data_IF_743406639950
#
_entry.id   IF_743406639950
#
_cell.length_a   1.000
_cell.length_b   1.000
_cell.length_c   1.000
_cell.angle_alpha   90.00
_cell.angle_beta   90.00
_cell.angle_gamma   90.00
#
_symmetry.space_group_name_H-M   'P 1'
#
loop_
_entity.id
_entity.type
_entity.pdbx_description
1 polymer ?
#
# COMPACT_ATOMS: atom_id res chain seq x y z
N UNK A 1 4.91 -25.72 1.10
CA UNK A 1 4.46 -25.99 1.71
C UNK A 1 3.64 -24.96 2.34
N UNK A 2 2.13 -24.79 2.36
CA UNK A 2 1.10 -24.17 2.59
C UNK A 2 0.68 -24.38 3.84
N UNK A 3 1.17 -23.23 4.63
CA UNK A 3 1.10 -23.08 6.26
C UNK A 3 -0.76 -22.37 6.38
N UNK A 4 -1.47 -23.26 6.64
CA UNK A 4 -2.69 -23.24 6.84
C UNK A 4 -2.98 -22.56 8.44
N UNK A 5 -3.55 -21.34 8.37
CA UNK A 5 -3.35 -21.18 10.04
C UNK A 5 -5.16 -20.37 9.82
N UNK A 6 -5.83 -21.00 11.62
CA UNK A 6 -6.78 -20.48 11.46
C UNK A 6 -6.83 -19.24 12.69
N UNK A 7 -7.17 -17.77 11.74
CA UNK A 7 -7.56 -17.08 13.04
C UNK A 7 -7.62 -17.18 14.19
N UNK A 8 -8.74 -17.67 14.67
CA UNK A 8 -9.56 -17.61 15.61
C UNK A 8 -8.53 -18.45 16.94
N UNK A 9 -7.40 -19.28 16.28
CA UNK A 9 -6.30 -19.80 17.48
C UNK A 9 -5.40 -19.31 17.64
N UNK A 10 -5.02 -18.03 16.48
CA UNK A 10 -4.49 -17.17 16.94
C UNK A 10 -4.70 -15.62 17.84
N UNK A 11 -6.02 -15.16 17.41
CA UNK A 11 -6.71 -14.54 18.72
C UNK A 11 -6.67 -15.13 20.39
N UNK A 12 -7.10 -16.59 20.20
CA UNK A 12 -6.75 -16.72 21.61
C UNK A 12 -4.88 -16.66 22.30
N UNK A 13 -4.75 -16.65 21.18
CA UNK A 13 -3.38 -17.00 21.81
C UNK A 13 -2.64 -15.45 22.44
N UNK A 14 -2.89 -14.53 21.30
CA UNK A 14 -2.99 -12.87 21.31
C UNK A 14 -3.31 -12.87 22.73
N UNK A 15 -4.88 -12.53 23.09
CA UNK A 15 -5.16 -12.72 24.47
C UNK A 15 -4.51 -13.47 25.54
N UNK A 16 -4.11 -14.88 25.45
CA UNK A 16 -3.31 -15.39 26.55
C UNK A 16 -2.02 -14.73 26.80
N UNK A 17 -0.82 -14.22 26.14
CA UNK A 17 0.32 -13.59 25.96
C UNK A 17 0.08 -11.99 26.29
N UNK A 18 -1.10 -11.52 26.18
CA UNK A 18 -1.27 -10.08 26.74
C UNK A 18 -1.43 -9.00 25.76
N UNK A 19 -0.99 -9.39 24.25
CA UNK A 19 -1.13 -9.10 23.22
C UNK A 19 -2.71 -8.69 22.51
N UNK A 20 -3.42 -8.96 22.84
CA UNK A 20 -5.50 -8.96 22.76
C UNK A 20 -5.69 -8.13 22.48
N UNK A 21 -6.27 -7.27 21.79
CA UNK A 21 -7.45 -6.02 21.50
C UNK A 21 -7.30 -5.52 20.32
N UNK A 22 -8.11 -4.48 19.83
CA UNK A 22 -8.04 -3.49 18.59
C UNK A 22 -6.96 -3.16 17.98
N UNK A 23 -5.68 -3.20 16.82
CA UNK A 23 -4.89 -2.91 16.83
C UNK A 23 -5.13 -1.39 16.65
N UNK A 24 -4.12 -0.33 16.66
CA UNK A 24 -3.87 0.96 16.50
C UNK A 24 -4.62 1.56 15.20
N UNK A 25 -5.28 2.61 14.61
CA UNK A 25 -5.77 3.11 13.23
C UNK A 25 -3.99 3.26 12.72
N UNK A 26 -4.40 2.59 11.55
CA UNK A 26 -3.39 2.94 10.44
C UNK A 26 -3.55 4.21 9.42
N UNK A 27 -4.61 4.77 9.29
CA UNK A 27 -5.26 5.24 8.49
C UNK A 27 -5.89 5.99 8.75
N UNK A 28 -6.60 7.23 8.40
CA UNK A 28 -7.57 8.65 8.71
C UNK A 28 -8.50 8.31 7.11
N UNK A 29 -9.80 7.88 7.42
CA UNK A 29 -10.52 7.89 6.83
C UNK A 29 -11.87 9.53 6.71
N UNK A 30 -12.18 9.86 5.07
CA UNK A 30 -12.70 10.70 4.96
C UNK A 30 -14.19 10.32 4.98
N UNK A 31 -14.87 11.50 5.71
CA UNK A 31 -16.37 11.25 5.96
C UNK A 31 -17.12 12.34 4.48
N UNK A 32 -18.21 11.93 4.86
CA UNK A 32 -19.43 12.89 3.25
C UNK A 32 -18.38 14.36 3.36
N UNK A 33 -17.78 15.05 4.24
CA UNK A 33 -17.83 16.21 4.72
C UNK A 33 -16.79 16.69 4.14
N UNK A 34 -15.33 15.71 4.55
CA UNK A 34 -13.95 15.91 4.29
C UNK A 34 -13.61 15.28 2.78
N UNK A 35 -13.35 16.70 1.97
CA UNK A 35 -12.76 15.88 0.58
C UNK A 35 -11.27 15.55 0.39
N UNK A 36 -10.99 15.25 -0.37
CA UNK A 36 -9.35 15.32 -1.08
C UNK A 36 -8.43 16.54 -0.52
N UNK A 37 -7.57 16.76 -0.58
CA UNK A 37 -6.51 17.95 -0.68
C UNK A 37 -6.88 19.07 -1.90
N UNK A 38 -6.51 20.07 -1.81
CA UNK A 38 -6.78 21.00 -3.42
C UNK A 38 -6.00 20.09 -4.39
N UNK A 39 -4.33 19.61 -3.88
CA UNK A 39 -3.55 19.37 -5.21
C UNK A 39 -3.98 18.06 -5.21
N UNK A 40 -4.90 17.33 -5.27
CA UNK A 40 -5.64 16.27 -5.77
C UNK A 40 -5.84 16.64 -7.17
N UNK A 41 -5.39 15.50 -7.97
CA UNK A 41 -5.72 15.25 -9.47
C UNK A 41 -6.19 14.07 -10.01
N UNK A 42 -7.41 14.08 -11.08
CA UNK A 42 -7.76 13.10 -11.65
C UNK A 42 -6.58 12.21 -12.15
N UNK A 43 -6.74 11.25 -12.19
CA UNK A 43 -6.42 9.77 -12.81
C UNK A 43 -7.11 8.75 -13.40
N UNK A 44 -6.87 7.88 -14.20
CA UNK A 44 -7.25 6.97 -14.81
C UNK A 44 -6.46 5.53 -14.26
N UNK A 45 -4.89 5.62 -14.95
CA UNK A 45 -4.42 4.37 -14.05
C UNK A 45 -2.53 5.09 -13.38
N UNK A 46 -2.07 4.54 -13.36
CA UNK A 46 -0.59 4.29 -12.84
C UNK A 46 -0.24 2.84 -13.13
N UNK A 47 1.39 3.18 -13.06
CA UNK A 47 2.75 1.67 -12.97
C UNK A 47 3.25 1.38 -12.08
N UNK A 48 3.81 0.39 -11.35
CA UNK A 48 4.76 0.50 -10.52
C UNK A 48 5.56 -0.60 -11.49
N UNK A 49 7.12 -0.45 -11.35
CA UNK A 49 8.03 -1.28 -12.07
C UNK A 49 9.14 -1.74 -10.94
N UNK A 50 9.11 -2.74 -10.42
CA UNK A 50 9.73 -3.68 -10.00
C UNK A 50 10.85 -4.41 -10.50
N UNK A 51 12.05 -4.74 -10.33
CA UNK A 51 12.87 -5.42 -10.77
C UNK A 51 12.72 -6.66 -10.99
N UNK A 52 12.17 -7.32 -11.04
CA UNK A 52 11.31 -8.63 -11.57
C UNK A 52 10.14 -9.00 -12.04
N UNK A 53 8.96 -7.44 -11.48
CA UNK A 53 7.30 -7.37 -11.66
C UNK A 53 7.35 -6.33 -12.30
N UNK A 54 5.88 -5.87 -12.78
CA UNK A 54 5.55 -4.90 -13.03
C UNK A 54 3.80 -4.65 -12.51
N UNK A 55 3.44 -3.35 -11.71
CA UNK A 55 2.20 -3.83 -11.66
C UNK A 55 1.71 -2.57 -11.67
N UNK A 56 0.40 -2.81 -12.27
CA UNK A 56 -0.52 -1.72 -13.20
C UNK A 56 -2.34 -1.80 -12.41
N UNK A 57 -2.39 -0.59 -12.22
CA UNK A 57 -3.70 -0.65 -11.66
C UNK A 57 -4.65 1.12 -12.69
N UNK A 58 -6.06 0.31 -12.57
CA UNK A 58 -6.79 1.13 -13.63
C UNK A 58 -8.45 1.81 -12.90
N UNK A 59 -8.23 2.83 -12.70
CA UNK A 59 -9.97 2.94 -11.75
C UNK A 59 -10.69 2.38 -12.82
N UNK A 60 -11.41 1.86 -12.17
CA UNK A 60 -12.99 1.14 -12.66
C UNK A 60 -14.35 1.48 -12.34
N UNK A 61 -14.32 3.18 -11.71
CA UNK A 61 -15.25 3.94 -11.15
C UNK A 61 -15.54 3.39 -9.85
N UNK A 62 -15.00 2.71 -8.92
CA UNK A 62 -15.31 2.05 -7.47
C UNK A 62 -13.82 2.00 -7.05
N UNK A 63 -13.01 1.21 -8.08
CA UNK A 63 -11.45 0.77 -6.96
C UNK A 63 -10.58 0.58 -7.90
N UNK A 64 -9.39 0.34 -7.71
CA UNK A 64 -7.82 0.08 -8.74
C UNK A 64 -7.71 -0.99 -8.75
N UNK A 65 -8.35 -1.22 -10.67
CA UNK A 65 -7.88 -3.02 -10.47
C UNK A 65 -6.47 -3.02 -10.81
N UNK A 66 -6.10 -4.29 -10.21
CA UNK A 66 -4.57 -4.33 -10.14
C UNK A 66 -4.70 -5.26 -11.58
N UNK A 67 -3.40 -5.19 -11.72
CA UNK A 67 -2.74 -6.70 -12.51
C UNK A 67 -1.59 -6.80 -11.94
N UNK A 68 -0.77 -8.06 -12.31
CA UNK A 68 0.66 -7.73 -12.37
C UNK A 68 1.48 -8.70 -13.70
N UNK A 69 2.38 -8.06 -14.31
CA UNK A 69 2.68 -8.50 -15.62
C UNK A 69 1.79 -8.81 -16.50
N UNK A 70 1.14 -7.74 -17.00
CA UNK A 70 -0.57 -7.69 -17.40
C UNK A 70 -1.04 -8.48 -17.26
N UNK A 71 -1.05 -9.76 -16.30
CA UNK A 71 -2.23 -10.40 -15.77
C UNK A 71 -2.91 -10.18 -14.73
N UNK A 72 -4.53 -10.45 -14.76
CA UNK A 72 -4.91 -9.94 -13.92
C UNK A 72 -4.92 -10.51 -12.48
N UNK A 73 -4.68 -9.94 -11.36
CA UNK A 73 -4.08 -10.47 -9.79
C UNK A 73 -6.01 -10.60 -9.22
N UNK A 74 -5.98 -11.69 -8.99
CA UNK A 74 -7.23 -12.68 -8.74
C UNK A 74 -7.18 -12.90 -7.26
N UNK A 75 -8.43 -12.69 -6.50
CA UNK A 75 -8.00 -13.66 -4.99
C UNK A 75 -8.80 -15.16 -5.59
N UNK A 76 -8.95 -15.77 -4.39
CA UNK A 76 -8.86 -16.91 -3.91
C UNK A 76 -10.70 -17.89 -4.80
N UNK A 77 -11.52 -16.46 -4.80
CA UNK A 77 -12.65 -16.92 -5.80
C UNK A 77 -12.71 -16.31 -7.03
N UNK A 78 -11.49 -16.21 -7.52
CA UNK A 78 -10.90 -15.33 -9.02
C UNK A 78 -11.90 -14.27 -9.73
N UNK A 79 -12.38 -13.76 -8.36
CA UNK A 79 -12.18 -12.30 -8.36
C UNK A 79 -11.31 -11.09 -8.55
N UNK A 80 -11.15 -10.06 -9.31
CA UNK A 80 -9.78 -9.13 -9.93
C UNK A 80 -9.81 -8.54 -8.29
N UNK A 81 -8.55 -8.34 -7.81
CA UNK A 81 -8.69 -7.28 -6.88
C UNK A 81 -8.80 -6.05 -6.90
N UNK A 82 -9.11 -5.38 -6.46
CA UNK A 82 -9.98 -3.73 -6.99
C UNK A 82 -9.62 -3.25 -5.53
N UNK A 83 -9.10 -2.91 -4.77
CA UNK A 83 -8.78 -1.59 -3.49
C UNK A 83 -9.21 -0.32 -3.74
N UNK A 84 -10.03 0.16 -2.61
CA UNK A 84 -10.75 1.57 -3.13
C UNK A 84 -9.47 2.69 -2.77
N UNK A 85 -8.77 2.09 -2.41
CA UNK A 85 -6.95 3.25 -2.03
C UNK A 85 -6.00 2.21 -2.73
N UNK A 86 -5.41 3.20 -3.45
CA UNK A 86 -3.43 2.48 -3.32
C UNK A 86 -2.54 3.43 -2.67
N UNK A 87 -2.10 2.84 -1.85
CA UNK A 87 -1.07 3.82 -1.10
C UNK A 87 0.31 3.48 -1.09
N UNK A 88 1.12 4.10 -1.99
CA UNK A 88 2.78 3.86 -2.30
C UNK A 88 3.85 4.79 -1.61
N UNK A 89 4.63 4.23 -0.77
CA UNK A 89 6.05 4.80 -0.08
C UNK A 89 7.05 4.20 -1.55
N UNK A 90 7.78 4.75 -1.83
CA UNK A 90 9.09 5.26 -2.08
C UNK A 90 10.41 4.30 -0.87
N UNK A 91 10.31 3.48 -1.32
CA UNK A 91 11.47 3.09 0.12
C UNK A 91 13.07 2.45 -0.89
N UNK A 92 14.04 3.16 -0.02
CA UNK A 92 15.03 1.96 -0.28
C UNK A 92 14.97 0.82 -0.07
N UNK A 93 15.62 0.14 -0.67
CA UNK A 93 15.72 -1.33 -0.90
C UNK A 93 17.43 -1.68 -0.69
N UNK A 94 17.78 -2.55 0.17
CA UNK A 94 19.04 -3.46 0.76
C UNK A 94 19.03 -4.53 0.43
N UNK A 95 20.74 -5.02 -0.17
CA UNK A 95 20.49 -6.26 -0.26
C UNK A 95 20.61 -7.07 1.22
N UNK A 96 20.12 -7.83 1.55
CA UNK A 96 20.78 -8.45 3.13
C UNK A 96 21.82 -9.43 2.82
N UNK A 97 22.71 -9.42 1.77
CA UNK A 97 23.22 -10.38 1.56
C UNK A 97 22.97 -11.96 1.97
N UNK A 98 21.90 -12.29 2.30
CA UNK A 98 21.28 -13.46 2.32
C UNK A 98 20.44 -13.70 0.87
N UNK A 99 20.20 -14.94 0.74
CA UNK A 99 19.69 -15.74 -0.44
C UNK A 99 18.39 -16.53 -0.33
N UNK A 100 17.72 -16.98 -0.88
CA UNK A 100 16.30 -17.69 -0.88
C UNK A 100 17.04 -18.86 -1.35
N UNK A 101 16.01 -20.18 -1.11
CA UNK A 101 16.10 -21.46 -1.77
C UNK A 101 16.68 -21.49 -3.38
N UNK A 102 16.13 -20.38 -4.43
CA UNK A 102 16.41 -20.42 -5.54
C UNK A 102 17.88 -19.79 -5.89
N UNK A 103 18.33 -18.60 -4.57
CA UNK A 103 19.70 -18.66 -4.96
C UNK A 103 18.80 -16.62 -5.33
N UNK A 104 18.29 -16.31 -5.18
CA UNK A 104 17.88 -14.74 -5.74
C UNK A 104 18.28 -14.21 -4.36
N UNK A 105 19.01 -12.49 -4.30
CA UNK A 105 19.11 -11.91 -2.66
C UNK A 105 17.82 -11.92 -2.28
N UNK A 106 17.49 -11.86 -0.96
CA UNK A 106 16.97 -11.16 -0.10
C UNK A 106 16.93 -9.49 0.31
N UNK A 107 15.81 -9.26 -0.33
CA UNK A 107 15.86 -7.34 0.11
C UNK A 107 14.97 -7.22 0.92
N UNK A 108 15.36 -6.42 2.01
CA UNK A 108 14.72 -5.40 2.79
C UNK A 108 13.90 -4.57 2.73
N UNK A 109 13.00 -3.88 2.56
CA UNK A 109 12.23 -2.32 2.42
C UNK A 109 12.62 -1.77 3.54
N UNK A 110 13.51 -0.50 3.31
CA UNK A 110 13.70 0.39 4.48
C UNK A 110 12.24 0.92 4.83
N UNK A 111 11.37 0.70 5.52
CA UNK A 111 9.90 1.72 5.72
C UNK A 111 10.07 2.23 7.13
N UNK A 112 11.08 2.59 7.54
CA UNK A 112 11.31 3.56 8.45
C UNK A 112 11.80 4.57 8.49
N UNK A 113 11.68 5.91 8.67
CA UNK A 113 12.02 7.25 8.45
C UNK A 113 11.05 7.95 7.78
N UNK A 114 11.36 8.60 6.20
CA UNK A 114 10.70 9.79 5.83
C UNK A 114 10.42 9.07 3.88
N UNK A 115 9.84 9.50 3.22
CA UNK A 115 10.20 9.58 1.74
C UNK A 115 9.09 10.30 0.95
N UNK A 116 9.38 9.98 -0.55
CA UNK A 116 8.20 10.55 -1.28
C UNK A 116 6.76 9.24 -1.11
N UNK A 117 5.62 9.44 -1.54
CA UNK A 117 4.77 8.65 -1.88
C UNK A 117 3.62 9.45 -2.85
N UNK A 118 2.65 7.83 -2.88
CA UNK A 118 0.94 8.54 -3.81
C UNK A 118 0.38 7.91 -2.92
N UNK A 119 -1.09 8.28 -2.55
CA UNK A 119 -2.10 8.39 -2.48
C UNK A 119 -3.22 8.73 -3.90
N UNK A 120 -3.31 7.61 -3.97
CA UNK A 120 -4.61 6.92 -4.98
C UNK A 120 -6.02 6.43 -4.95
N UNK A 121 -7.05 7.46 -4.62
CA UNK A 121 -8.26 7.24 -3.94
C UNK A 121 -9.42 8.02 -5.05
N UNK A 122 -10.47 6.98 -5.23
CA UNK A 122 -11.57 8.12 -5.84
C UNK A 122 -10.90 8.41 -7.41
N UNK A 123 -10.57 7.66 -7.90
CA UNK A 123 -9.94 8.23 -8.76
C UNK A 123 -9.26 8.96 -9.29
N UNK A 124 -8.19 9.76 -8.10
CA UNK A 124 -7.54 10.14 -7.87
C UNK A 124 -6.68 10.16 -7.25
N UNK A 125 -5.28 10.85 -7.56
CA UNK A 125 -3.99 10.96 -6.83
C UNK A 125 -3.75 11.92 -5.98
N UNK A 126 -2.96 11.98 -4.71
CA UNK A 126 -2.36 12.98 -3.97
C UNK A 126 -0.61 12.85 -3.99
N UNK A 127 0.30 13.79 -4.35
CA UNK A 127 1.58 13.39 -3.83
C UNK A 127 1.65 13.55 -2.30
N UNK A 128 2.42 12.61 -1.75
CA UNK A 128 2.45 12.45 -0.28
C UNK A 128 4.00 12.27 -0.11
N UNK A 129 4.19 13.33 1.32
CA UNK A 129 5.80 12.45 1.96
C UNK A 129 4.72 11.28 3.25
N UNK A 130 5.31 10.47 3.28
CA UNK A 130 5.12 9.51 4.25
C UNK A 130 6.25 9.76 5.28
N UNK A 131 5.51 9.50 6.58
CA UNK A 131 6.40 9.45 7.60
C UNK A 131 6.44 8.17 8.39
N UNK A 132 6.99 7.72 8.93
CA UNK A 132 6.91 6.01 9.78
C UNK A 132 8.33 6.17 11.04
N UNK A 133 8.09 6.76 12.12
CA UNK A 133 9.26 6.70 12.99
C UNK A 133 9.82 5.61 13.62
N UNK A 134 9.52 4.89 13.58
CA UNK A 134 9.46 3.22 14.50
C UNK A 134 8.96 2.28 13.91
N UNK A 135 9.49 1.37 13.95
CA UNK A 135 8.61 0.10 13.84
C UNK A 135 6.63 -0.32 14.47
N UNK A 136 6.71 0.34 15.42
CA UNK A 136 5.45 0.11 16.22
C UNK A 136 4.53 1.16 15.68
N UNK A 137 5.05 2.15 15.56
CA UNK A 137 4.48 3.49 14.42
C UNK A 137 3.72 3.27 13.94
N UNK A 138 2.03 3.67 13.55
CA UNK A 138 1.68 4.30 12.44
C UNK A 138 2.34 5.09 11.63
N UNK A 139 2.55 4.49 9.93
CA UNK A 139 3.15 5.76 8.92
C UNK A 139 2.12 6.70 9.21
N UNK A 140 2.36 7.72 8.76
CA UNK A 140 1.64 9.14 8.25
C UNK A 140 1.57 9.48 7.13
N UNK A 141 0.66 9.83 6.14
CA UNK A 141 0.50 10.33 4.81
C UNK A 141 -0.05 11.78 4.82
N UNK A 142 1.13 12.64 4.28
CA UNK A 142 0.16 14.48 4.01
C UNK A 142 1.22 14.72 2.92
N UNK A 143 0.59 15.71 2.62
CA UNK A 143 1.00 16.80 1.56
C UNK A 143 2.29 17.01 1.60
N UNK A 144 3.04 17.84 0.62
CA UNK A 144 4.74 18.33 0.66
C UNK A 144 4.14 19.65 1.97
N UNK A 145 3.06 20.04 1.78
CA UNK A 145 3.06 21.14 3.04
C UNK A 145 2.10 20.59 4.28
N UNK A 146 2.49 19.53 4.40
CA UNK A 146 1.77 19.23 5.52
C UNK A 146 0.77 18.76 6.25
N UNK A 147 -0.42 18.60 5.25
CA UNK A 147 -2.29 18.65 5.31
C UNK A 147 -1.76 16.58 5.04
N UNK A 148 -2.59 16.58 6.15
CA UNK A 148 -2.89 14.97 6.34
C UNK A 148 -3.56 14.77 5.07
N UNK A 149 -3.52 13.24 4.26
CA UNK A 149 -4.63 13.44 3.04
C UNK A 149 -5.40 11.84 3.68
N UNK A 150 -6.79 12.23 4.07
CA UNK A 150 -7.51 11.01 4.51
C UNK A 150 -8.26 9.89 2.97
N UNK A 151 -8.12 8.51 3.46
CA UNK A 151 -8.83 7.66 2.67
C UNK A 151 -10.42 7.41 2.28
N UNK A 152 -10.51 6.57 1.30
CA UNK A 152 -11.87 6.65 0.93
C UNK A 152 -12.29 5.46 2.19
N UNK A 153 -13.53 4.74 2.65
CA UNK A 153 -13.96 4.11 3.33
C UNK A 153 -13.85 2.77 2.37
N UNK A 154 -13.20 1.41 3.19
CA UNK A 154 -12.65 0.48 2.14
C UNK A 154 -11.44 0.12 2.35
N UNK A 155 -10.85 -0.91 1.55
CA UNK A 155 -9.69 -1.64 1.17
C UNK A 155 -8.68 -0.94 0.84
N UNK A 156 -7.74 -0.89 1.14
CA UNK A 156 -6.18 -0.35 0.83
C UNK A 156 -5.45 -1.10 0.95
N UNK A 157 -4.78 -1.12 -0.53
CA UNK A 157 -3.06 -1.78 -1.20
C UNK A 157 -2.55 -0.76 -0.60
N UNK A 158 -0.82 -1.46 -0.13
CA UNK A 158 -0.07 -0.46 0.44
C UNK A 158 1.29 -1.36 -0.46
N UNK A 159 1.72 -0.59 -1.57
CA UNK A 159 2.84 -0.65 -2.36
C UNK A 159 4.23 -0.14 -1.64
N UNK A 160 5.55 -1.01 -1.20
CA UNK A 160 6.46 -0.15 -1.22
C UNK A 160 7.33 -0.14 -2.24
N UNK A 161 7.78 0.86 -2.74
CA UNK A 161 8.09 0.86 -4.67
C UNK A 161 9.57 0.86 -4.26
N UNK A 162 10.28 0.33 -4.95
CA UNK A 162 12.10 1.24 -5.48
C UNK A 162 11.39 2.58 -5.28
N UNK A 163 12.90 3.45 -5.66
CA UNK A 163 12.85 5.09 -5.97
C UNK A 163 12.13 4.81 -7.48
N UNK A 164 12.34 6.16 -8.23
CA UNK A 164 11.91 6.16 -9.57
C UNK A 164 11.13 5.21 -10.17
N UNK A 165 10.35 4.41 -9.06
CA UNK A 165 9.58 2.78 -9.99
C UNK A 165 8.25 3.29 -10.53
N UNK A 166 7.44 4.37 -10.01
CA UNK A 166 6.20 5.42 -10.11
C UNK A 166 6.14 5.81 -11.18
N UNK A 167 5.07 5.27 -12.15
CA UNK A 167 4.74 6.07 -13.37
C UNK A 167 3.16 6.32 -13.32
N UNK A 168 3.15 7.56 -13.70
CA UNK A 168 1.41 8.01 -13.28
C UNK A 168 0.88 8.33 -14.93
N UNK A 169 0.21 7.38 -14.91
CA UNK A 169 -0.53 7.11 -16.56
C UNK A 169 -1.24 8.74 -17.15
N UNK A 170 -2.01 8.72 -18.13
CA UNK A 170 -2.59 10.00 -18.48
C UNK A 170 -3.99 10.00 -17.85
N UNK A 171 -4.66 11.14 -18.02
CA UNK A 171 -5.87 11.30 -16.94
C UNK A 171 -7.03 11.40 -18.48
#
# INVERSE_FOLDING_TARGET
>A
YDLMIDPTVLWGIAESIGEGGAPPAHFEYRNETTGLPASAQAISSFRIDYPSAAMEYAWNGSGWVRTQNSEPHLDADDIPIAPENVVIAEVRQVDTGKRDSAGSPVIEQQFIGSGRGWVFTDGQFVRVVWTKPSLDAAATWTTPDGVPVPLTPGQTWIELAPADSVTIGDS
#
